data_IF_466380645031
#
_entry.id   IF_466380645031
#
_cell.length_a   1.000
_cell.length_b   1.000
_cell.length_c   1.000
_cell.angle_alpha   90.00
_cell.angle_beta   90.00
_cell.angle_gamma   90.00
#
_symmetry.space_group_name_H-M   'P 1'
#
loop_
_entity.id
_entity.type
_entity.pdbx_description
1 polymer ?
#
# COMPACT_ATOMS: atom_id res chain seq x y z
N UNK A 1 -7.30 4.36 -8.94
CA UNK A 1 -7.35 5.75 -8.45
C UNK A 1 -7.14 5.95 -9.90
N UNK A 2 -7.52 7.50 -10.79
CA UNK A 2 -7.08 7.58 -12.29
C UNK A 2 -6.12 8.74 -11.70
N UNK A 3 -5.72 9.32 -10.59
CA UNK A 3 -4.51 9.82 -10.43
C UNK A 3 -3.06 8.89 -9.28
N UNK A 4 -3.24 7.43 -9.71
CA UNK A 4 -2.35 6.73 -9.74
C UNK A 4 -1.16 6.96 -10.45
N UNK A 5 0.24 6.91 -10.03
CA UNK A 5 0.97 6.93 -10.94
C UNK A 5 1.34 4.93 -11.43
N UNK A 6 1.14 4.13 -10.50
CA UNK A 6 1.45 2.96 -10.86
C UNK A 6 -0.24 2.39 -9.96
N UNK A 7 -0.95 1.03 -10.52
CA UNK A 7 -1.60 0.63 -9.78
C UNK A 7 -1.22 -0.22 -8.95
N UNK A 8 -1.51 0.10 -8.31
CA UNK A 8 -0.85 -1.07 -6.50
C UNK A 8 -1.44 -2.17 -6.42
N UNK A 9 -2.44 -2.69 -7.33
CA UNK A 9 -3.08 -4.02 -7.27
C UNK A 9 -2.22 -5.16 -7.40
N UNK A 10 -1.06 -5.17 -8.39
CA UNK A 10 0.30 -6.42 -8.87
C UNK A 10 1.00 -6.10 -7.46
N UNK A 11 1.65 -5.04 -6.86
CA UNK A 11 2.87 -5.40 -5.86
C UNK A 11 1.73 -6.22 -4.22
N UNK A 12 0.51 -5.47 -4.07
CA UNK A 12 -0.37 -6.04 -3.40
C UNK A 12 -0.57 -7.66 -2.93
N UNK A 13 -0.41 -7.90 -4.40
CA UNK A 13 -0.49 -9.54 -4.56
C UNK A 13 0.42 -10.16 -4.45
N UNK A 14 2.18 -9.52 -5.31
CA UNK A 14 2.78 -10.30 -5.07
C UNK A 14 3.11 -10.02 -3.35
N UNK A 15 2.95 -9.02 -2.33
CA UNK A 15 3.47 -9.09 -1.43
C UNK A 15 2.57 -10.38 -0.45
N UNK A 16 1.15 -10.01 -0.70
CA UNK A 16 0.18 -11.37 -0.64
C UNK A 16 1.07 -12.99 -0.63
N UNK A 17 1.21 -13.06 -2.00
CA UNK A 17 1.70 -14.05 -2.40
C UNK A 17 3.39 -14.44 -1.56
N UNK A 18 4.13 -13.80 -1.38
CA UNK A 18 5.18 -13.77 -1.06
C UNK A 18 5.64 -14.14 0.73
N UNK A 19 3.67 -13.47 1.56
CA UNK A 19 4.29 -13.64 3.01
C UNK A 19 3.30 -14.78 3.36
N UNK A 20 2.05 -15.13 2.30
CA UNK A 20 1.89 -16.04 2.94
C UNK A 20 2.08 -17.67 2.73
N UNK A 21 2.33 -17.98 3.70
CA UNK A 21 2.99 -19.60 4.10
C UNK A 21 4.43 -19.19 4.68
N UNK A 22 4.82 -18.08 4.70
CA UNK A 22 6.38 -17.59 4.51
C UNK A 22 6.85 -18.09 6.37
N UNK A 23 7.83 -19.31 6.48
CA UNK A 23 7.65 -19.82 7.86
C UNK A 23 8.06 -18.92 8.80
N UNK A 24 8.92 -17.73 8.58
CA UNK A 24 9.86 -16.99 9.51
C UNK A 24 8.65 -16.01 10.11
N UNK A 25 7.56 -15.92 8.96
CA UNK A 25 6.62 -14.66 9.33
C UNK A 25 5.11 -15.86 10.56
N UNK A 26 4.98 -17.18 10.47
CA UNK A 26 4.05 -17.70 11.54
C UNK A 26 4.29 -17.62 12.68
N UNK A 27 5.66 -16.87 13.00
CA UNK A 27 5.85 -17.00 14.78
C UNK A 27 5.75 -15.21 14.99
N UNK A 28 5.33 -13.99 14.19
CA UNK A 28 5.47 -13.12 14.78
C UNK A 28 4.98 -12.39 15.96
N UNK A 29 5.78 -11.46 16.43
CA UNK A 29 4.89 -11.18 18.30
C UNK A 29 3.51 -10.78 18.19
N UNK A 30 3.37 -9.95 17.12
CA UNK A 30 1.57 -9.80 16.63
C UNK A 30 1.19 -9.77 15.36
N UNK A 31 -0.09 -9.20 15.34
CA UNK A 31 -0.60 -9.01 13.69
C UNK A 31 0.09 -8.19 13.15
N UNK A 32 0.48 -7.80 11.82
CA UNK A 32 1.27 -7.14 11.12
C UNK A 32 0.46 -6.46 9.64
N UNK A 33 0.28 -5.59 9.58
CA UNK A 33 0.27 -4.99 8.42
C UNK A 33 0.55 -4.07 7.32
N UNK A 34 0.58 -4.17 6.07
CA UNK A 34 1.16 -3.09 5.07
C UNK A 34 -0.12 -2.40 4.48
N UNK A 35 0.26 -0.99 4.15
CA UNK A 35 -0.35 -0.35 3.04
C UNK A 35 0.71 -0.02 2.25
N UNK A 36 -0.74 0.21 0.80
CA UNK A 36 0.64 0.60 -0.04
C UNK A 36 0.20 1.82 -0.98
N UNK A 37 0.42 2.66 -1.34
CA UNK A 37 -0.04 4.00 -2.35
C UNK A 37 0.48 3.80 -3.46
N UNK A 38 0.44 4.02 -4.59
CA UNK A 38 0.66 4.63 -5.74
C UNK A 38 -0.12 5.73 -6.22
N UNK A 39 -0.71 6.43 -5.33
CA UNK A 39 -1.20 7.87 -5.83
C UNK A 39 0.01 9.33 -5.32
N UNK A 40 -0.57 10.31 -5.91
CA UNK A 40 0.53 11.06 -5.99
C UNK A 40 0.07 11.76 -4.12
N UNK A 41 -1.67 11.43 -3.97
CA UNK A 41 -2.20 11.37 -2.17
C UNK A 41 -2.12 10.20 -1.60
N UNK A 42 -1.51 10.51 -0.73
CA UNK A 42 -1.80 9.05 0.49
C UNK A 42 -3.27 8.48 1.25
N UNK A 43 -4.10 8.22 0.37
CA UNK A 43 -5.58 7.89 0.67
C UNK A 43 -5.90 6.37 1.70
N UNK A 44 -4.16 5.61 1.54
CA UNK A 44 -4.27 4.46 2.61
C UNK A 44 -3.59 5.30 3.45
N UNK A 45 -3.51 6.39 4.22
CA UNK A 45 -2.85 6.56 5.54
C UNK A 45 -1.60 5.72 6.13
N UNK A 46 -0.63 5.78 4.82
CA UNK A 46 0.42 4.69 5.34
C UNK A 46 1.40 5.02 6.60
N UNK A 47 1.25 5.97 7.37
CA UNK A 47 1.44 6.38 8.50
C UNK A 47 0.51 5.86 9.75
N UNK A 48 -0.16 5.45 9.45
CA UNK A 48 -1.54 4.80 10.89
C UNK A 48 -0.79 2.91 10.42
N UNK A 49 0.00 2.44 9.81
CA UNK A 49 0.17 0.76 9.74
C UNK A 49 1.50 0.72 9.91
N UNK A 50 1.86 -0.55 10.30
CA UNK A 50 2.93 -1.40 11.07
C UNK A 50 4.24 -0.66 9.82
N UNK A 51 3.79 -1.29 8.86
CA UNK A 51 4.70 -0.52 7.74
C UNK A 51 3.60 -0.12 5.94
N UNK A 52 4.22 1.40 5.75
CA UNK A 52 3.55 2.11 4.92
C UNK A 52 4.73 1.92 3.75
N UNK A 53 3.85 1.80 2.42
CA UNK A 53 4.67 1.40 1.27
C UNK A 53 4.08 2.63 0.36
N UNK A 54 5.02 3.04 -0.07
CA UNK A 54 4.88 4.44 -1.17
C UNK A 54 5.61 4.32 -1.98
N UNK A 55 4.69 3.77 -3.33
CA UNK A 55 5.19 3.50 -4.63
C UNK A 55 5.61 4.81 -5.60
N UNK A 56 7.13 4.81 -5.89
CA UNK A 56 7.25 6.34 -6.89
C UNK A 56 7.62 6.42 -8.03
N UNK A 57 7.46 6.74 -8.92
CA UNK A 57 8.15 7.09 -10.76
C UNK A 57 9.11 8.28 -10.08
N UNK A 58 10.55 7.91 -10.60
CA UNK A 58 11.34 8.73 -10.42
C UNK A 58 10.89 9.66 -11.75
N UNK A 59 11.01 11.47 -11.72
CA UNK A 59 10.92 12.15 -12.93
C UNK A 59 12.34 12.34 -13.33
N UNK A 60 12.64 12.42 -14.88
CA UNK A 60 13.86 13.11 -15.61
C UNK A 60 13.11 14.11 -16.44
N UNK A 61 13.95 15.20 -16.16
CA UNK A 61 12.94 16.26 -16.68
C UNK A 61 11.78 16.84 -17.33
N UNK A 62 10.82 16.43 -15.56
CA UNK A 62 9.74 16.77 -15.74
C UNK A 62 9.01 15.22 -15.75
N UNK A 63 9.20 14.85 -16.89
CA UNK A 63 8.52 13.28 -17.38
C UNK A 63 9.07 12.30 -16.44
N UNK A 64 7.57 11.01 -16.30
CA UNK A 64 7.62 10.07 -15.12
C UNK A 64 8.80 9.18 -15.93
N UNK A 65 9.89 8.78 -15.69
CA UNK A 65 10.87 7.54 -15.81
C UNK A 65 10.13 5.85 -15.51
N UNK A 66 10.21 5.08 -16.17
CA UNK A 66 10.11 3.57 -15.85
C UNK A 66 10.41 3.04 -14.92
N UNK A 67 11.22 3.67 -14.03
CA UNK A 67 11.93 2.66 -12.94
C UNK A 67 10.62 3.55 -12.06
N UNK A 68 10.28 2.43 -11.11
CA UNK A 68 9.72 2.08 -10.17
C UNK A 68 10.22 2.20 -8.82
N UNK A 69 10.52 2.75 -7.61
CA UNK A 69 11.02 2.71 -6.41
C UNK A 69 9.65 3.22 -5.38
N UNK A 70 10.48 2.57 -4.19
CA UNK A 70 9.61 2.72 -2.93
C UNK A 70 10.32 3.14 -2.00
N UNK A 71 9.72 4.25 -1.28
CA UNK A 71 9.70 4.74 0.09
C UNK A 71 8.83 3.38 0.77
N UNK A 72 9.57 3.48 2.52
CA UNK A 72 8.88 2.23 3.26
C UNK A 72 9.19 3.39 4.67
N UNK A 73 8.07 3.47 5.24
CA UNK A 73 7.64 4.10 6.45
C UNK A 73 7.05 2.25 7.24
N UNK A 74 7.75 2.65 8.80
CA UNK A 74 7.79 1.47 9.77
C UNK A 74 7.29 2.19 11.31
N UNK A 75 6.40 1.21 12.03
CA UNK A 75 6.34 2.03 13.18
C UNK A 75 4.73 2.68 13.37
N UNK A 76 4.02 2.43 12.50
CA UNK A 76 2.88 3.02 12.52
C UNK A 76 1.89 2.22 13.20
N UNK A 77 0.92 3.05 13.57
CA UNK A 77 -0.34 2.11 14.17
C UNK A 77 -1.21 2.90 15.10
N UNK A 78 -2.28 2.42 14.96
CA UNK A 78 -3.84 3.22 15.67
C UNK A 78 -4.23 2.39 17.06
N UNK A 79 -5.30 2.89 17.74
CA UNK A 79 -5.46 2.37 19.31
C UNK A 79 -5.40 3.02 20.08
N UNK A 80 -5.53 2.23 21.13
CA UNK A 80 -4.89 2.89 22.55
C UNK A 80 -3.81 3.84 22.60
N UNK A 81 -2.76 3.98 22.04
CA UNK A 81 -1.75 4.65 22.08
C UNK A 81 -1.46 4.91 20.74
N UNK A 82 -2.12 5.73 19.31
CA UNK A 82 -1.62 6.09 17.82
C UNK A 82 -0.47 6.58 17.89
N UNK A 83 0.52 5.80 17.30
CA UNK A 83 1.85 6.54 16.42
C UNK A 83 2.04 6.68 15.44
N UNK A 84 2.30 7.84 14.60
CA UNK A 84 2.71 7.39 13.11
C UNK A 84 3.84 7.12 12.48
N UNK A 85 4.09 5.77 11.31
CA UNK A 85 5.31 5.59 11.35
C UNK A 85 6.02 6.42 10.59
N UNK A 86 7.49 6.37 10.67
CA UNK A 86 8.61 7.08 10.22
C UNK A 86 9.61 6.00 9.48
N UNK A 87 9.90 7.20 8.14
CA UNK A 87 10.75 7.50 6.70
C UNK A 87 11.87 6.08 7.30
N UNK A 88 11.98 5.07 7.17
CA UNK A 88 13.20 4.03 7.59
C UNK A 88 13.96 3.25 6.34
N UNK A 89 13.23 3.62 4.93
CA UNK A 89 13.99 3.90 3.61
C UNK A 89 13.29 4.44 2.37
N UNK A 90 14.51 4.96 1.76
CA UNK A 90 14.02 6.02 0.98
C UNK A 90 14.53 5.40 -1.04
N UNK A 91 13.57 5.36 -1.89
CA UNK A 91 14.34 5.30 -3.00
C UNK A 91 14.60 3.57 -3.28
N UNK A 92 13.96 2.51 -2.25
CA UNK A 92 14.12 1.17 -2.94
C UNK A 92 13.94 0.81 -4.03
N UNK A 93 14.72 0.19 -4.91
CA UNK A 93 14.09 -0.77 -6.36
C UNK A 93 12.73 -1.74 -6.23
N UNK A 94 11.85 -1.40 -6.46
CA UNK A 94 11.10 -1.95 -6.09
C UNK A 94 10.95 -3.54 -5.87
N UNK A 95 12.16 -4.44 -6.99
CA UNK A 95 12.24 -5.75 -6.91
C UNK A 95 13.17 -6.35 -5.90
N UNK A 96 13.89 -5.16 -5.15
CA UNK A 96 14.41 -5.38 -3.41
C UNK A 96 13.57 -5.23 -1.97
N UNK A 97 12.06 -5.16 -2.85
CA UNK A 97 11.00 -5.26 -1.51
C UNK A 97 10.80 -6.04 -0.79
N UNK A 98 10.89 -7.30 -1.12
CA UNK A 98 10.65 -8.80 -0.32
C UNK A 98 12.00 -8.80 0.52
N UNK A 99 13.34 -8.71 -0.06
CA UNK A 99 14.17 -8.84 0.88
C UNK A 99 14.63 -7.75 2.03
N UNK A 100 14.27 -6.83 1.46
CA UNK A 100 14.32 -6.03 2.45
C UNK A 100 12.88 -5.75 3.69
N UNK A 101 11.60 -6.30 3.23
CA UNK A 101 10.63 -6.58 4.54
C UNK A 101 10.94 -7.91 4.97
N UNK A 102 11.62 -8.48 4.10
CA UNK A 102 12.23 -10.01 5.58
C UNK A 102 13.32 -9.29 6.38
N UNK A 103 14.32 -8.88 6.38
CA UNK A 103 15.19 -8.18 7.22
C UNK A 103 14.24 -7.36 8.22
N UNK A 104 13.38 -6.15 7.62
CA UNK A 104 12.78 -5.60 8.36
C UNK A 104 11.63 -6.68 9.44
N UNK A 105 11.17 -7.28 9.20
CA UNK A 105 10.36 -8.59 10.00
C UNK A 105 10.82 -9.30 10.74
N UNK A 106 12.35 -9.68 10.37
CA UNK A 106 13.61 -10.28 11.29
C UNK A 106 14.06 -9.73 12.29
N UNK A 107 13.98 -8.52 11.97
CA UNK A 107 14.62 -7.31 13.73
C UNK A 107 13.20 -6.82 14.15
N UNK A 108 12.12 -6.79 14.00
CA UNK A 108 10.73 -7.19 14.61
C UNK A 108 10.56 -8.56 14.85
N UNK A 109 10.60 -9.81 14.52
CA UNK A 109 10.84 -10.91 15.08
C UNK A 109 11.76 -10.97 16.43
N UNK A 110 13.08 -10.75 16.49
CA UNK A 110 13.87 -11.18 17.01
C UNK A 110 14.10 -10.13 18.42
N UNK A 111 13.50 -9.15 18.38
CA UNK A 111 13.71 -7.73 19.66
C UNK A 111 12.15 -7.58 19.51
N UNK A 112 10.85 -7.92 18.89
CA UNK A 112 9.44 -7.53 19.45
C UNK A 112 9.14 -8.18 20.28
N UNK A 113 8.47 -7.28 21.51
CA UNK A 113 7.94 -7.51 22.72
C UNK A 113 6.91 -9.10 22.62
N UNK A 114 7.45 -9.88 23.56
CA UNK A 114 6.64 -11.30 23.38
C UNK A 114 5.66 -11.27 25.18
N UNK A 115 6.18 -10.85 25.97
CA UNK A 115 5.95 -10.31 27.32
C UNK A 115 4.70 -9.80 27.50
N UNK A 116 3.96 -9.31 27.14
CA UNK A 116 2.78 -8.30 26.84
C UNK A 116 1.83 -8.29 25.58
N UNK A 117 1.24 -8.88 25.36
CA UNK A 117 0.32 -9.01 23.90
C UNK A 117 0.04 -7.32 23.48
N UNK A 118 -0.43 -6.43 24.71
CA UNK A 118 -0.61 -4.92 24.31
C UNK A 118 0.12 -4.52 24.04
N UNK A 119 1.85 -4.65 23.87
CA UNK A 119 2.88 -3.60 23.58
C UNK A 119 3.94 -4.84 22.49
N UNK A 120 3.14 -5.97 22.12
CA UNK A 120 4.08 -6.60 21.39
C UNK A 120 4.14 -5.76 19.55
N UNK A 121 2.83 -5.03 19.05
CA UNK A 121 3.50 -4.51 17.71
C UNK A 121 4.72 -3.83 17.71
N UNK A 122 5.01 -3.79 16.02
CA UNK A 122 5.94 -3.23 15.90
C UNK A 122 6.20 -1.73 16.33
N UNK A 123 5.06 -0.66 16.39
CA UNK A 123 5.16 0.85 16.71
C UNK A 123 5.63 0.94 18.32
N UNK A 124 5.78 -0.16 18.98
CA UNK A 124 6.82 -0.25 20.26
C UNK A 124 8.00 -0.45 20.24
N UNK A 125 8.43 -1.06 19.44
CA UNK A 125 10.15 -1.65 18.95
C UNK A 125 10.60 0.04 18.36
N UNK A 126 9.93 0.03 17.42
CA UNK A 126 10.64 1.41 16.24
C UNK A 126 10.44 2.79 17.54
N UNK A 127 9.45 3.29 18.49
CA UNK A 127 9.12 3.80 19.17
C UNK A 127 10.39 3.55 20.67
N UNK A 128 10.57 2.38 20.84
CA UNK A 128 11.58 2.01 22.19
C UNK A 128 13.13 2.59 21.28
N UNK A 129 13.70 2.02 20.37
CA UNK A 129 14.73 2.13 19.56
C UNK A 129 14.98 3.60 19.05
N UNK A 130 14.20 4.44 18.50
CA UNK A 130 14.08 5.26 17.89
C UNK A 130 14.62 4.94 16.11
N UNK A 131 13.60 5.66 15.45
CA UNK A 131 13.52 5.17 14.19
C UNK A 131 14.70 4.96 13.08
N UNK A 132 15.73 5.88 13.36
CA UNK A 132 17.00 5.82 12.25
C UNK A 132 18.06 4.64 13.06
N UNK A 133 17.86 4.17 14.40
CA UNK A 133 18.55 2.53 14.91
C UNK A 133 17.78 1.61 14.00
N UNK A 134 16.36 1.83 14.45
CA UNK A 134 15.63 1.10 13.94
C UNK A 134 15.86 0.75 12.26
N UNK A 135 16.34 1.71 11.82
CA UNK A 135 16.43 1.82 10.28
C UNK A 135 17.93 0.99 9.59
N UNK A 136 18.36 0.98 10.61
CA UNK A 136 20.14 0.62 10.71
C UNK A 136 20.45 -0.66 10.81
N UNK A 137 19.67 -1.47 12.19
CA UNK A 137 19.37 -2.51 12.24
C UNK A 137 18.84 -3.53 10.87
N UNK A 138 17.62 -3.43 10.32
CA UNK A 138 17.23 -3.22 9.00
C UNK A 138 18.18 -3.38 8.02
N UNK A 139 18.76 -2.29 7.76
CA UNK A 139 19.48 -1.99 6.96
C UNK A 139 20.92 -3.19 6.72
N UNK A 140 21.54 -3.42 8.23
CA UNK A 140 22.45 -4.47 8.71
C UNK A 140 21.56 -5.65 8.05
N UNK A 141 20.93 -6.19 8.58
CA UNK A 141 19.92 -7.32 8.28
C UNK A 141 19.95 -7.62 6.82
N UNK A 142 19.49 -6.29 6.06
CA UNK A 142 19.25 -6.45 4.39
C UNK A 142 20.44 -6.80 3.81
N UNK A 143 21.51 -6.36 4.12
CA UNK A 143 23.23 -6.46 3.29
C UNK A 143 23.33 -7.39 3.61
N UNK A 144 22.69 -8.30 4.35
CA UNK A 144 23.31 -10.24 4.01
C UNK A 144 22.41 -10.47 2.97
N UNK A 145 21.41 -10.42 3.29
CA UNK A 145 20.55 -10.69 1.62
C UNK A 145 19.60 -10.46 1.29
N UNK A 146 20.50 -9.26 0.90
CA UNK A 146 19.83 -8.28 -0.72
C UNK A 146 20.01 -9.25 -1.98
N UNK A 147 21.04 -9.78 -1.99
CA UNK A 147 21.28 -10.04 -3.27
C UNK A 147 20.75 -12.17 -3.65
N UNK A 148 19.99 -11.94 -2.69
CA UNK A 148 19.46 -13.74 -2.12
C UNK A 148 18.45 -13.85 -3.44
N UNK A 149 17.71 -14.82 -3.88
CA UNK A 149 16.23 -15.58 -4.26
C UNK A 149 15.08 -14.82 -3.87
N UNK A 150 15.24 -13.95 -3.04
CA UNK A 150 13.69 -13.48 -2.64
C UNK A 150 13.49 -12.15 -3.17
N UNK A 151 14.26 -11.77 -4.23
CA UNK A 151 13.75 -10.71 -4.92
C UNK A 151 13.14 -10.77 -6.14
N UNK A 152 12.07 -9.60 -6.21
CA UNK A 152 10.73 -9.93 -7.66
C UNK A 152 11.66 -9.71 -8.72
N UNK A 153 11.71 -10.06 -10.12
CA UNK A 153 11.56 -9.54 -11.16
C UNK A 153 10.60 -8.92 -11.79
N UNK A 154 10.65 -8.76 -13.15
CA UNK A 154 9.79 -7.81 -14.36
C UNK A 154 8.86 -9.16 -14.48
N UNK A 155 9.22 -10.10 -14.71
CA UNK A 155 8.74 -11.70 -15.35
C UNK A 155 6.98 -12.06 -14.35
N UNK A 156 7.59 -11.69 -12.94
CA UNK A 156 6.55 -11.88 -11.84
C UNK A 156 5.52 -10.81 -12.06
N UNK A 157 6.23 -9.43 -12.14
CA UNK A 157 5.60 -8.40 -12.07
C UNK A 157 4.61 -8.57 -13.48
N UNK A 158 4.81 -8.55 -14.51
CA UNK A 158 3.77 -9.26 -15.54
C UNK A 158 2.93 -10.21 -15.46
N UNK A 159 3.38 -11.28 -14.74
CA UNK A 159 2.41 -12.41 -14.11
C UNK A 159 1.67 -11.85 -13.90
N UNK A 160 1.67 -11.23 -12.47
CA UNK A 160 0.20 -11.12 -11.30
C UNK A 160 -0.60 -9.64 -12.36
N UNK A 161 0.11 -8.75 -12.88
CA UNK A 161 -0.46 -7.51 -14.05
C UNK A 161 -1.67 -7.58 -14.78
N UNK A 162 -1.11 -8.70 -15.27
CA UNK A 162 -2.12 -9.63 -16.54
C UNK A 162 -3.65 -9.71 -15.94
N UNK A 163 -3.66 -9.78 -14.56
CA UNK A 163 -4.86 -10.37 -14.01
C UNK A 163 -5.55 -8.95 -13.34
N UNK A 164 -5.38 -7.69 -13.71
CA UNK A 164 -5.84 -6.35 -13.42
C UNK A 164 -6.19 -5.72 -14.18
N UNK A 165 -6.59 -6.21 -15.28
CA UNK A 165 -6.40 -5.52 -16.33
C UNK A 165 -8.07 -4.64 -16.17
N UNK A 166 -8.30 -3.66 -17.00
CA UNK A 166 -9.73 -2.87 -16.92
C UNK A 166 -10.42 -3.73 -17.46
N UNK A 167 -12.15 -3.57 -16.69
CA UNK A 167 -12.96 -4.65 -17.50
C UNK A 167 -13.25 -3.45 -19.41
N UNK A 168 -13.68 -4.02 -19.89
CA UNK A 168 -14.25 -3.86 -20.79
C UNK A 168 -15.65 -3.13 -20.98
N UNK A 169 -15.54 -1.79 -20.49
CA UNK A 169 -17.00 -0.81 -20.13
C UNK A 169 -17.80 -0.77 -21.76
N UNK A 170 -18.97 -1.17 -21.69
CA UNK A 170 -19.43 -0.44 -22.75
C UNK A 170 -19.70 0.72 -22.72
N UNK A 171 -19.75 1.64 -23.56
CA UNK A 171 -19.96 2.90 -23.91
C UNK A 171 -21.40 3.19 -24.50
N UNK A 172 -21.85 3.98 -22.86
CA UNK A 172 -23.52 3.72 -23.14
C UNK A 172 -23.37 5.26 -23.39
N UNK A 173 -25.04 5.71 -24.15
CA UNK A 173 -24.57 7.13 -24.63
C UNK A 173 -25.10 8.18 -23.20
N UNK A 174 -24.62 9.03 -22.94
CA UNK A 174 -24.59 9.94 -22.50
C UNK A 174 -25.97 10.47 -21.63
N UNK A 175 -26.38 10.41 -20.43
CA UNK A 175 -27.85 10.89 -20.05
C UNK A 175 -27.80 12.19 -19.26
N UNK A 176 -28.72 13.27 -19.91
CA UNK A 176 -29.19 13.99 -18.65
C UNK A 176 -29.59 13.86 -17.42
N UNK A 177 -29.48 14.33 -16.33
CA UNK A 177 -30.32 14.05 -14.78
C UNK A 177 -32.03 14.42 -15.43
N UNK A 178 -32.51 14.95 -16.42
CA UNK A 178 -33.89 14.45 -16.48
C UNK A 178 -34.17 13.72 -16.81
N UNK A 179 -33.12 13.28 -17.89
CA UNK A 179 -33.81 11.79 -18.54
C UNK A 179 -33.36 10.77 -17.57
N UNK A 180 -32.81 10.78 -16.79
CA UNK A 180 -32.25 9.69 -15.95
C UNK A 180 -33.82 9.60 -14.57
N UNK A 181 -33.94 11.31 -14.40
CA UNK A 181 -35.20 11.32 -13.55
C UNK A 181 -36.39 10.89 -13.99
N UNK A 182 -36.69 10.99 -15.15
CA UNK A 182 -38.01 10.79 -16.07
C UNK A 182 -38.10 8.80 -15.59
N UNK A 183 -36.84 8.43 -15.49
CA UNK A 183 -37.20 6.65 -15.71
C UNK A 183 -37.86 6.21 -14.00
N UNK A 184 -37.71 6.79 -13.05
CA UNK A 184 -38.52 6.35 -11.61
C UNK A 184 -40.40 6.99 -11.77
N UNK A 185 -40.77 6.50 -10.88
CA UNK A 185 -42.13 6.69 -10.70
C UNK A 185 -42.52 8.48 -10.38
N UNK A 186 -43.25 9.07 -10.89
CA UNK A 186 -43.69 10.33 -11.23
C UNK A 186 -43.79 10.54 -9.42
N UNK A 187 -43.96 9.78 -8.14
CA UNK A 187 -43.98 9.89 -6.82
C UNK A 187 -42.23 9.82 -5.92
N UNK A 188 -41.83 9.28 -6.96
CA UNK A 188 -40.47 9.64 -6.73
C UNK A 188 -39.17 10.10 -7.11
N UNK A 189 -39.73 10.82 -8.21
CA UNK A 189 -38.80 12.21 -8.61
C UNK A 189 -38.70 12.97 -8.08
N UNK A 190 -38.82 13.58 -7.33
CA UNK A 190 -38.61 14.61 -6.61
C UNK A 190 -37.18 14.15 -5.46
N UNK A 191 -37.55 13.19 -5.05
CA UNK A 191 -36.64 12.34 -3.81
C UNK A 191 -35.73 11.76 -4.44
N UNK A 192 -35.98 11.03 -5.97
CA UNK A 192 -34.40 10.82 -6.54
C UNK A 192 -33.28 11.74 -7.13
N UNK A 193 -34.23 13.29 -7.78
CA UNK A 193 -33.51 14.15 -8.08
C UNK A 193 -32.74 15.04 -7.22
N UNK A 194 -33.01 14.66 -5.61
CA UNK A 194 -32.12 15.53 -4.96
C UNK A 194 -30.88 14.23 -4.06
N UNK A 195 -31.36 12.79 -4.22
CA UNK A 195 -30.27 11.92 -4.03
C UNK A 195 -29.35 11.65 -5.65
N UNK A 196 -29.37 12.18 -6.77
CA UNK A 196 -28.65 12.98 -7.61
C UNK A 196 -27.86 13.69 -7.28
N UNK A 197 -28.24 14.90 -7.03
CA UNK A 197 -27.40 15.87 -6.81
C UNK A 197 -26.63 16.04 -5.96
N UNK A 198 -26.78 14.73 -4.69
CA UNK A 198 -26.19 14.80 -3.70
C UNK A 198 -24.80 13.79 -3.50
N UNK A 199 -25.02 13.01 -4.50
CA UNK A 199 -24.67 11.53 -4.22
C UNK A 199 -23.69 11.20 -5.92
N UNK A 200 -23.97 11.60 -6.93
CA UNK A 200 -23.46 11.52 -8.41
C UNK A 200 -22.38 12.71 -8.34
N UNK A 201 -21.08 12.24 -8.87
CA UNK A 201 -20.47 13.40 -9.53
C UNK A 201 -19.46 12.89 -10.31
N UNK A 202 -19.47 13.97 -11.18
CA UNK A 202 -18.27 13.66 -12.42
C UNK A 202 -17.47 12.76 -12.25
N UNK A 203 -17.45 11.91 -13.19
CA UNK A 203 -16.14 10.91 -12.94
C UNK A 203 -14.62 11.65 -13.44
N UNK A 204 -13.83 11.78 -13.04
CA UNK A 204 -12.54 12.78 -13.49
C UNK A 204 -12.22 12.09 -14.68
N UNK A 205 -12.18 10.77 -15.35
CA UNK A 205 -12.23 10.30 -16.44
C UNK A 205 -12.90 9.81 -16.90
N UNK A 206 -13.29 10.46 -18.42
CA UNK A 206 -14.44 10.03 -19.10
C UNK A 206 -14.74 8.55 -19.70
#
# INVERSE_FOLDING_TARGET
>A
AGDEYVDTRPICELLRQWSTLHPEFAHLPRKFKFAVNGAKEDRTVLLCHDVGIELKRNTNNGELTNELTVDIYAGGGMGRTPILGSLIKQGLPWQLLPSYLTALLRVYNRFGRRDNLYKARIKILVKALGPEEFARQVEGEWLRIKDGSDNWTAAEWERVAKHFTKPAYKTLPALTDEQVINTVSESDKAAFARWLERNVKPHQVP
#
